data_IF_409078243170
#
_entry.id   IF_409078243170
#
_cell.length_a   1.000
_cell.length_b   1.000
_cell.length_c   1.000
_cell.angle_alpha   90.00
_cell.angle_beta   90.00
_cell.angle_gamma   90.00
#
_symmetry.space_group_name_H-M   'P 1'
#
loop_
_entity.id
_entity.type
_entity.pdbx_description
1 polymer ?
#
# COMPACT_ATOMS: atom_id res chain seq x y z
N UNK A 1 0.41 -18.82 -5.50
CA UNK A 1 0.13 -17.46 -6.01
C UNK A 1 0.75 -16.24 -5.91
N UNK A 2 1.36 -15.65 -7.19
CA UNK A 2 2.24 -14.59 -7.20
C UNK A 2 1.76 -13.20 -6.72
N UNK A 3 2.32 -12.37 -5.56
CA UNK A 3 1.81 -11.33 -5.07
C UNK A 3 1.74 -10.28 -6.38
N UNK A 4 0.86 -9.59 -6.00
CA UNK A 4 1.07 -7.97 -7.07
C UNK A 4 2.42 -7.43 -7.30
N UNK A 5 2.44 -6.89 -8.63
CA UNK A 5 3.88 -6.61 -8.73
C UNK A 5 4.69 -5.49 -7.87
N UNK A 6 3.91 -5.07 -7.09
CA UNK A 6 4.31 -4.06 -6.14
C UNK A 6 4.29 -4.46 -4.44
N UNK A 7 3.63 -5.72 -4.08
CA UNK A 7 3.65 -6.38 -3.31
C UNK A 7 4.41 -7.21 -2.86
N UNK A 8 4.90 -7.65 -1.86
CA UNK A 8 5.24 -8.74 -1.10
C UNK A 8 4.93 -10.27 -0.11
N UNK A 9 5.03 -11.37 -0.19
CA UNK A 9 4.41 -12.33 0.70
C UNK A 9 5.14 -11.79 1.97
N UNK A 10 4.91 -11.65 3.21
CA UNK A 10 5.27 -11.81 4.71
C UNK A 10 4.96 -13.07 5.52
N UNK A 11 5.71 -13.38 6.22
CA UNK A 11 4.81 -14.51 6.72
C UNK A 11 5.40 -13.64 8.72
N UNK A 12 4.02 -13.77 9.27
CA UNK A 12 4.20 -13.26 10.77
C UNK A 12 5.42 -14.40 11.52
N UNK A 13 6.05 -14.62 12.28
CA UNK A 13 7.01 -15.87 12.61
C UNK A 13 6.30 -16.45 13.68
N UNK A 14 5.47 -15.62 14.64
CA UNK A 14 4.97 -16.09 15.83
C UNK A 14 4.20 -16.79 15.41
N UNK A 15 2.93 -16.85 14.58
CA UNK A 15 1.82 -17.18 14.10
C UNK A 15 1.77 -17.67 13.11
N UNK A 16 2.63 -17.87 12.31
CA UNK A 16 2.94 -18.24 10.97
C UNK A 16 1.84 -17.67 9.94
N UNK A 17 1.09 -16.90 9.88
CA UNK A 17 0.27 -16.08 9.18
C UNK A 17 1.45 -15.16 8.20
N UNK A 18 0.24 -15.68 6.88
CA UNK A 18 0.90 -14.82 5.77
C UNK A 18 0.21 -14.12 5.21
N UNK A 19 0.42 -12.86 4.83
CA UNK A 19 0.16 -11.02 4.18
C UNK A 19 0.78 -10.81 3.42
N UNK A 20 -0.13 -10.53 2.04
CA UNK A 20 0.77 -9.24 0.89
C UNK A 20 0.32 -7.99 1.40
N UNK A 21 2.14 -7.28 1.81
CA UNK A 21 2.02 -6.13 2.66
C UNK A 21 2.32 -5.42 0.95
N UNK A 22 2.43 -3.71 0.96
CA UNK A 22 2.65 -3.05 -0.32
C UNK A 22 4.68 -2.79 0.43
N UNK A 23 5.27 -2.95 -0.79
CA UNK A 23 7.03 -2.67 -0.18
C UNK A 23 7.26 -1.52 0.73
N UNK A 24 6.22 -0.58 0.69
CA UNK A 24 6.72 0.81 1.81
C UNK A 24 6.66 0.45 2.68
N UNK A 25 5.94 -0.34 3.14
CA UNK A 25 5.79 -1.21 4.66
C UNK A 25 7.18 -1.71 4.69
N UNK A 26 8.04 -1.80 4.80
CA UNK A 26 9.40 -2.42 4.19
C UNK A 26 10.29 -1.64 4.71
N UNK A 27 10.15 -0.37 4.87
CA UNK A 27 10.95 1.02 4.86
C UNK A 27 11.21 0.99 6.53
N UNK A 28 9.70 0.61 7.32
CA UNK A 28 9.80 1.02 8.70
C UNK A 28 10.16 -0.38 9.03
N UNK A 29 10.31 -1.83 8.42
CA UNK A 29 10.97 -3.24 9.23
C UNK A 29 12.79 -2.73 9.48
N UNK A 30 12.65 -2.70 10.60
CA UNK A 30 14.24 -2.69 11.01
C UNK A 30 14.08 -3.94 11.96
N UNK A 31 14.17 -5.30 11.22
CA UNK A 31 15.03 -6.61 11.62
C UNK A 31 16.25 -6.87 11.71
N UNK A 32 17.36 -7.46 12.66
CA UNK A 32 18.59 -7.59 13.02
C UNK A 32 18.96 -8.75 11.56
N UNK A 33 18.10 -9.67 12.03
CA UNK A 33 17.94 -10.86 10.82
C UNK A 33 17.44 -10.89 9.40
N UNK A 34 16.49 -9.31 9.13
CA UNK A 34 16.36 -9.56 7.60
C UNK A 34 17.49 -9.01 6.75
N UNK A 35 18.23 -10.22 5.96
CA UNK A 35 18.78 -9.79 5.51
C UNK A 35 18.71 -8.94 4.17
N UNK A 36 18.79 -7.66 4.55
CA UNK A 36 18.61 -6.35 3.51
C UNK A 36 19.66 -6.29 1.99
N UNK A 37 19.07 -6.50 1.37
CA UNK A 37 19.96 -6.65 -0.30
C UNK A 37 19.77 -4.98 -0.80
N UNK A 38 20.63 -4.90 -2.00
CA UNK A 38 21.08 -3.64 -2.23
C UNK A 38 19.38 -3.51 -3.44
N UNK A 39 18.78 -4.66 -4.11
CA UNK A 39 17.63 -4.93 -4.49
C UNK A 39 16.97 -4.62 -3.94
N UNK A 40 16.55 -4.63 -2.51
CA UNK A 40 15.11 -4.63 -1.69
C UNK A 40 15.61 -3.05 -1.09
N UNK A 41 16.45 -1.98 -0.99
CA UNK A 41 16.50 -1.17 -0.94
C UNK A 41 16.36 -0.21 -2.10
N UNK A 42 16.09 -0.52 -3.15
CA UNK A 42 16.22 0.09 -4.44
C UNK A 42 14.88 -0.42 -4.63
N UNK A 43 14.10 -1.66 -4.57
CA UNK A 43 12.71 -1.86 -4.41
C UNK A 43 12.13 -0.74 -3.74
N UNK A 44 12.41 -0.65 -2.11
CA UNK A 44 11.92 0.32 -1.45
C UNK A 44 11.97 1.85 -1.75
N UNK A 45 13.38 2.03 -2.24
CA UNK A 45 13.50 3.84 -2.62
C UNK A 45 12.78 3.99 -4.54
N UNK A 46 12.49 2.81 -5.27
CA UNK A 46 12.28 3.26 -6.55
C UNK A 46 10.76 2.96 -6.30
N UNK A 47 9.82 2.67 -5.51
CA UNK A 47 8.43 2.69 -5.51
C UNK A 47 7.40 3.41 -5.38
N UNK A 48 7.71 5.10 -5.67
CA UNK A 48 6.71 6.23 -5.21
C UNK A 48 5.80 5.66 -5.09
N UNK A 49 4.71 5.71 -4.33
CA UNK A 49 3.21 5.85 -4.15
C UNK A 49 2.29 5.77 -5.39
N UNK A 50 2.84 4.12 -6.12
CA UNK A 50 1.64 3.22 -6.96
C UNK A 50 1.30 2.42 -5.86
N UNK A 51 -0.14 2.84 -5.61
CA UNK A 51 -0.56 1.77 -4.60
C UNK A 51 -1.82 1.17 -5.80
N UNK A 52 -1.45 -0.27 -5.05
CA UNK A 52 -3.07 -0.57 -5.70
C UNK A 52 -4.36 -0.96 -5.13
N UNK A 53 -5.55 -0.44 -5.95
CA UNK A 53 -6.66 -0.34 -5.49
C UNK A 53 -7.14 -1.53 -4.81
N UNK A 54 -7.92 -1.82 -3.42
CA UNK A 54 -8.24 -3.06 -2.97
C UNK A 54 -9.82 -2.79 -3.03
N UNK A 55 -10.14 -1.64 -2.57
CA UNK A 55 -11.96 -1.09 -2.81
C UNK A 55 -12.13 0.31 -2.62
N UNK A 56 -13.19 0.31 -3.71
CA UNK A 56 -13.52 2.17 -3.26
C UNK A 56 -15.17 1.74 -2.93
N UNK A 57 -15.37 2.02 -1.71
CA UNK A 57 -15.90 1.75 -0.22
C UNK A 57 -17.24 3.23 -0.22
N UNK A 58 -16.68 4.56 -0.71
CA UNK A 58 -17.51 5.50 -0.21
C UNK A 58 -16.93 6.51 -0.88
N UNK A 59 -18.15 7.74 -0.99
CA UNK A 59 -17.68 8.72 -1.85
C UNK A 59 -18.96 10.21 -1.04
N UNK A 60 -17.69 11.31 -1.04
CA UNK A 60 -18.11 12.35 -0.49
C UNK A 60 -17.87 13.88 -1.55
N UNK A 61 -18.68 14.60 -1.60
CA UNK A 61 -18.47 16.16 -2.23
C UNK A 61 -17.90 16.89 -0.95
N UNK A 62 -16.50 17.10 -2.01
CA UNK A 62 -15.60 18.26 -0.93
C UNK A 62 -15.13 19.20 -1.18
N UNK A 63 -15.97 20.51 -0.12
CA UNK A 63 -16.08 21.73 -0.96
C UNK A 63 -14.67 22.30 -1.18
N UNK A 64 -13.84 22.18 -0.82
CA UNK A 64 -12.15 22.79 -0.08
C UNK A 64 -12.14 22.66 -1.75
N UNK A 65 -11.65 21.42 -2.46
CA UNK A 65 -11.52 21.32 -4.02
C UNK A 65 -12.70 21.27 -4.80
N UNK A 66 -13.96 21.10 -4.60
CA UNK A 66 -15.21 22.00 -5.52
C UNK A 66 -15.26 20.47 -6.62
N UNK A 67 -14.72 19.21 -5.64
CA UNK A 67 -15.05 18.13 -6.51
C UNK A 67 -15.59 17.28 -5.94
N UNK A 68 -15.64 15.77 -5.97
CA UNK A 68 -15.96 14.53 -5.19
C UNK A 68 -14.89 13.48 -4.83
N UNK A 69 -15.12 13.38 -3.95
CA UNK A 69 -13.41 12.26 -3.24
C UNK A 69 -14.22 10.97 -3.30
N UNK A 70 -13.16 9.81 -3.43
CA UNK A 70 -13.95 8.27 -3.23
C UNK A 70 -12.77 7.91 -1.89
N UNK A 71 -13.56 7.71 -1.07
CA UNK A 71 -13.12 6.03 -0.09
C UNK A 71 -11.77 5.09 -0.84
N UNK A 72 -10.66 5.44 -0.67
CA UNK A 72 -10.12 4.13 -1.12
C UNK A 72 -9.28 3.48 -0.44
N UNK A 73 -9.46 1.97 -0.11
CA UNK A 73 -8.45 0.91 0.47
C UNK A 73 -7.70 0.52 -0.44
N UNK A 74 -6.05 0.42 0.02
CA UNK A 74 -4.88 0.25 -0.82
C UNK A 74 -5.00 -1.34 -0.40
N UNK A 75 -4.56 -2.15 -1.25
CA UNK A 75 -4.26 -3.31 -1.45
C UNK A 75 -2.26 -3.63 -0.45
N UNK A 76 -2.44 -4.66 0.85
CA UNK A 76 -1.26 -4.61 1.53
C UNK A 76 -1.28 -3.72 2.66
N UNK A 77 -2.09 -2.52 2.55
CA UNK A 77 -2.19 -1.74 4.01
C UNK A 77 -3.77 -2.17 4.54
N UNK A 78 -3.87 -1.37 5.91
CA UNK A 78 -4.31 -1.57 6.94
C UNK A 78 -5.48 -0.61 6.58
N UNK A 79 -6.68 -0.88 7.17
CA UNK A 79 -7.86 0.45 6.82
C UNK A 79 -7.76 1.69 7.84
N UNK A 80 -7.24 1.79 8.51
CA UNK A 80 -6.40 2.80 9.04
C UNK A 80 -5.77 3.81 7.91
N UNK A 81 -4.98 3.29 7.24
CA UNK A 81 -4.58 3.82 5.72
C UNK A 81 -5.23 3.90 4.44
N UNK A 82 -6.52 3.88 4.99
CA UNK A 82 -7.77 4.27 3.64
C UNK A 82 -7.63 5.70 3.71
N UNK A 83 -7.00 6.70 2.20
CA UNK A 83 -7.81 7.81 1.83
C UNK A 83 -8.61 8.34 1.34
N UNK A 84 -9.17 9.28 1.59
CA UNK A 84 -9.98 9.87 0.52
C UNK A 84 -9.04 10.75 -0.84
N UNK A 85 -9.75 9.93 -1.32
CA UNK A 85 -8.44 10.67 -3.19
C UNK A 85 -9.41 11.00 -4.33
N UNK A 86 -9.39 12.59 -4.57
CA UNK A 86 -10.14 13.21 -5.71
C UNK A 86 -10.09 12.30 -6.65
N UNK A 87 -11.34 12.07 -7.14
CA UNK A 87 -11.85 10.87 -8.16
C UNK A 87 -10.54 11.36 -9.57
N UNK A 88 -10.61 12.76 -10.12
CA UNK A 88 -9.35 13.12 -11.01
C UNK A 88 -8.11 12.00 -10.75
N UNK A 89 -7.48 12.11 -9.31
CA UNK A 89 -6.38 11.10 -9.26
C UNK A 89 -6.67 9.85 -9.81
N UNK A 90 -7.85 8.86 -9.81
CA UNK A 90 -8.34 7.99 -9.89
C UNK A 90 -8.55 7.64 -11.33
N UNK A 91 -8.91 8.42 -12.26
CA UNK A 91 -9.38 8.41 -13.69
C UNK A 91 -7.59 8.29 -14.31
N UNK A 92 -7.19 7.61 -15.09
CA UNK A 92 -6.33 7.59 -16.21
C UNK A 92 -7.04 7.89 -17.79
#
# INVERSE_FOLDING_TARGET
MRADTHSFRVQHLITGDEIDVHASRLKMYSDSSLNVTDELLEHVAAQGIILAVDELSEHRWNSDIMDYEIRVSWKGLQQIEDSFEPVQSLVK
#
